data_IF_579585505950
#
_entry.id   IF_579585505950
#
_cell.length_a   1.000
_cell.length_b   1.000
_cell.length_c   1.000
_cell.angle_alpha   90.00
_cell.angle_beta   90.00
_cell.angle_gamma   90.00
#
_symmetry.space_group_name_H-M   'P 1'
#
loop_
_entity.id
_entity.type
_entity.pdbx_description
1 polymer ?
#
# COMPACT_ATOMS: atom_id res chain seq x y z
N UNK A 1 -8.75 20.56 -36.63
CA UNK A 1 -10.59 20.19 -36.97
C UNK A 1 -9.92 18.31 -36.60
N UNK A 2 -10.27 18.17 -35.29
CA UNK A 2 -10.91 16.70 -34.85
C UNK A 2 -9.96 15.28 -35.27
N UNK A 3 -9.44 15.07 -34.80
CA UNK A 3 -9.61 13.96 -33.39
C UNK A 3 -8.96 12.76 -33.62
N UNK A 4 -8.15 11.93 -33.40
CA UNK A 4 -7.35 10.35 -32.97
C UNK A 4 -6.83 10.02 -31.83
N UNK A 5 -8.18 10.48 -30.57
CA UNK A 5 -8.06 9.64 -29.43
C UNK A 5 -7.45 7.96 -29.94
N UNK A 6 -6.46 7.54 -29.15
CA UNK A 6 -5.95 6.19 -29.73
C UNK A 6 -7.03 5.61 -28.22
N UNK A 7 -7.38 4.59 -28.50
CA UNK A 7 -7.65 3.48 -27.80
C UNK A 7 -6.87 2.73 -26.82
N UNK A 8 -7.34 3.04 -25.23
CA UNK A 8 -6.20 2.34 -24.40
C UNK A 8 -7.40 2.01 -23.26
N UNK A 9 -8.49 1.13 -23.73
CA UNK A 9 -9.31 0.44 -22.44
C UNK A 9 -9.81 -0.69 -22.77
N UNK A 10 -9.16 -1.78 -23.09
CA UNK A 10 -9.32 -3.24 -23.43
C UNK A 10 -8.58 -3.92 -22.94
N UNK A 11 -7.87 -4.10 -21.76
CA UNK A 11 -7.39 -4.98 -20.89
C UNK A 11 -7.75 -5.37 -19.27
N UNK A 12 -8.99 -5.10 -19.30
CA UNK A 12 -9.72 -5.52 -17.90
C UNK A 12 -11.43 -6.14 -18.22
N UNK A 13 -11.03 -7.29 -18.55
CA UNK A 13 -11.89 -8.04 -18.70
C UNK A 13 -11.19 -9.62 -18.52
N UNK A 14 -10.87 -9.79 -16.99
CA UNK A 14 -10.82 -11.76 -17.59
C UNK A 14 -11.05 -11.90 -15.91
N UNK A 15 -12.20 -12.03 -15.24
CA UNK A 15 -12.73 -13.16 -14.26
C UNK A 15 -13.92 -12.84 -13.87
N UNK A 16 -14.95 -13.07 -14.91
CA UNK A 16 -16.12 -13.27 -14.96
C UNK A 16 -17.10 -14.32 -15.50
N UNK A 17 -17.22 -15.05 -15.13
CA UNK A 17 -18.50 -16.34 -15.21
C UNK A 17 -18.09 -17.48 -14.18
N UNK A 18 -19.23 -18.12 -14.06
CA UNK A 18 -20.53 -18.32 -14.11
C UNK A 18 -21.38 -18.42 -12.50
N UNK A 19 -21.71 -17.91 -12.18
CA UNK A 19 -23.30 -18.24 -11.40
C UNK A 19 -24.53 -18.38 -11.76
N UNK A 20 -25.03 -19.92 -11.93
CA UNK A 20 -26.67 -19.58 -12.73
C UNK A 20 -27.56 -20.30 -11.48
N UNK A 21 -28.74 -19.22 -11.77
CA UNK A 21 -29.65 -19.33 -10.80
C UNK A 21 -30.53 -20.61 -10.84
N UNK A 22 -30.41 -21.28 -9.11
CA UNK A 22 -31.46 -21.92 -8.76
C UNK A 22 -32.13 -21.55 -7.90
N UNK A 23 -33.55 -21.27 -8.19
CA UNK A 23 -34.09 -20.43 -7.67
C UNK A 23 -34.93 -21.84 -7.07
N UNK A 24 -35.13 -22.37 -5.45
CA UNK A 24 -36.54 -22.88 -4.82
C UNK A 24 -36.73 -22.55 -3.46
N UNK A 25 -37.93 -22.31 -2.57
CA UNK A 25 -38.20 -21.62 -1.88
C UNK A 25 -38.02 -22.22 -0.29
N UNK A 26 -38.33 -21.40 0.62
CA UNK A 26 -38.89 -21.62 2.18
C UNK A 26 -37.92 -22.45 3.19
N UNK A 27 -37.70 -21.49 4.13
CA UNK A 27 -37.95 -21.86 5.71
C UNK A 27 -37.23 -21.07 6.34
N UNK A 28 -38.15 -20.11 7.57
CA UNK A 28 -37.30 -19.77 8.62
C UNK A 28 -36.92 -20.86 9.15
N UNK A 29 -35.25 -20.61 9.72
CA UNK A 29 -35.24 -20.81 11.60
C UNK A 29 -33.47 -20.15 12.15
N UNK A 30 -33.33 -19.76 13.18
CA UNK A 30 -32.65 -19.90 13.99
C UNK A 30 -31.43 -19.65 13.44
N UNK A 31 -30.88 -18.06 13.92
CA UNK A 31 -29.41 -17.80 14.20
C UNK A 31 -28.50 -18.95 14.95
N UNK A 32 -27.47 -19.36 14.07
CA UNK A 32 -26.20 -20.04 14.77
C UNK A 32 -24.71 -19.53 14.23
N UNK A 33 -24.75 -19.00 15.36
CA UNK A 33 -23.19 -18.85 15.33
C UNK A 33 -22.27 -19.55 15.38
N UNK A 34 -21.63 -19.84 13.71
CA UNK A 34 -20.45 -20.51 13.87
C UNK A 34 -19.43 -20.00 14.28
N UNK A 35 -18.41 -20.96 15.27
CA UNK A 35 -17.03 -21.05 15.83
C UNK A 35 -16.21 -21.10 14.34
N UNK A 36 -15.13 -20.47 15.15
CA UNK A 36 -14.25 -20.37 13.74
C UNK A 36 -13.08 -21.34 13.83
N UNK A 37 -13.11 -22.15 12.74
CA UNK A 37 -11.95 -23.73 13.05
C UNK A 37 -11.30 -21.85 12.25
N UNK A 38 -10.21 -22.42 13.00
CA UNK A 38 -8.30 -21.94 13.10
C UNK A 38 -8.08 -21.37 11.20
N UNK A 39 -8.14 -19.97 10.87
CA UNK A 39 -6.89 -19.59 9.74
C UNK A 39 -7.13 -20.45 8.38
N UNK A 40 -7.46 -21.38 7.98
CA UNK A 40 -7.28 -21.95 6.41
C UNK A 40 -7.95 -21.45 5.54
N UNK A 41 -8.96 -21.09 5.41
CA UNK A 41 -9.68 -20.20 4.59
C UNK A 41 -9.16 -18.87 4.39
N UNK A 42 -9.17 -18.32 4.72
CA UNK A 42 -8.44 -16.82 4.48
C UNK A 42 -7.00 -16.68 3.88
N UNK A 43 -6.06 -17.26 4.12
CA UNK A 43 -4.87 -17.61 3.46
C UNK A 43 -4.89 -18.41 2.41
N UNK A 44 -5.85 -18.90 1.77
CA UNK A 44 -5.82 -19.35 0.42
C UNK A 44 -7.03 -18.45 -0.34
N UNK A 45 -7.45 -17.39 -0.02
CA UNK A 45 -8.09 -16.47 -0.60
C UNK A 45 -7.12 -15.03 -0.89
N UNK A 46 -6.09 -14.82 -0.11
CA UNK A 46 -4.81 -14.25 -0.31
C UNK A 46 -4.14 -15.02 -1.05
N UNK A 47 -3.75 -15.70 -1.49
CA UNK A 47 -2.44 -16.98 -2.31
C UNK A 47 -3.22 -16.65 -4.04
N UNK A 48 -4.72 -16.57 -3.81
CA UNK A 48 -5.66 -16.44 -4.78
C UNK A 48 -5.25 -15.15 -5.64
N UNK A 49 -4.85 -14.28 -4.97
CA UNK A 49 -4.59 -12.81 -4.58
C UNK A 49 -3.15 -12.62 -5.28
N UNK A 50 -2.44 -13.46 -5.18
CA UNK A 50 -1.01 -14.00 -5.23
C UNK A 50 -0.13 -13.57 -4.38
N UNK A 51 -0.67 -13.72 -3.06
CA UNK A 51 0.08 -13.50 -1.74
C UNK A 51 0.89 -14.73 -1.62
N UNK A 52 2.32 -14.38 -1.07
CA UNK A 52 3.23 -15.77 -1.03
C UNK A 52 3.70 -15.39 0.55
N UNK A 53 3.33 -16.96 1.06
CA UNK A 53 3.57 -16.16 2.77
C UNK A 53 5.33 -16.81 3.09
N UNK A 54 5.82 -15.85 3.98
CA UNK A 54 7.21 -16.41 3.99
C UNK A 54 7.36 -17.57 5.16
N UNK A 55 5.73 -18.26 5.93
CA UNK A 55 6.20 -19.28 7.07
C UNK A 55 4.92 -19.61 7.20
N UNK A 56 4.37 -20.57 7.17
CA UNK A 56 2.81 -21.60 7.15
C UNK A 56 2.31 -21.00 8.49
N UNK A 57 2.95 -20.55 9.32
CA UNK A 57 2.47 -20.04 10.54
C UNK A 57 2.11 -18.99 11.10
N UNK A 58 2.40 -17.68 10.07
CA UNK A 58 2.97 -16.35 9.85
C UNK A 58 1.73 -15.82 9.31
N UNK A 59 1.64 -14.91 8.85
CA UNK A 59 0.88 -13.76 7.78
C UNK A 59 1.73 -13.25 6.92
N UNK A 60 2.91 -13.38 7.74
CA UNK A 60 4.05 -12.45 7.04
C UNK A 60 3.45 -12.64 5.27
N UNK A 61 4.04 -12.27 4.11
CA UNK A 61 3.70 -12.38 2.80
C UNK A 61 4.59 -11.28 2.01
N UNK A 62 4.81 -11.74 0.92
CA UNK A 62 5.15 -10.81 -0.39
C UNK A 62 4.51 -11.10 -1.82
N UNK A 63 4.27 -9.94 -2.23
CA UNK A 63 3.16 -9.75 -3.75
C UNK A 63 3.73 -9.16 -4.18
N UNK A 64 4.68 -9.20 -5.33
CA UNK A 64 5.02 -7.96 -6.51
C UNK A 64 3.55 -7.02 -7.49
N UNK A 65 3.78 -6.07 -6.97
CA UNK A 65 2.76 -4.76 -7.49
C UNK A 65 2.89 -4.88 -8.48
N UNK A 66 1.43 -4.68 -9.18
CA UNK A 66 1.54 -4.45 -10.97
C UNK A 66 2.60 -3.63 -11.24
N UNK A 67 3.36 -2.58 -10.86
CA UNK A 67 4.42 -1.89 -11.45
C UNK A 67 5.07 -2.67 -11.66
N UNK A 68 5.94 -3.75 -10.45
CA UNK A 68 6.82 -4.34 -10.82
C UNK A 68 6.98 -5.33 -11.85
N UNK A 69 5.47 -5.61 -11.88
CA UNK A 69 5.51 -6.48 -13.08
C UNK A 69 5.55 -6.03 -14.78
N UNK A 70 4.53 -4.70 -14.78
CA UNK A 70 4.27 -4.36 -16.18
C UNK A 70 6.19 -3.32 -16.01
N UNK A 71 7.20 -3.06 -15.62
CA UNK A 71 8.56 -2.73 -15.55
C UNK A 71 9.27 -3.96 -16.24
N UNK A 72 8.83 -5.24 -15.48
CA UNK A 72 9.72 -5.95 -15.72
C UNK A 72 9.70 -6.31 -17.17
N UNK A 73 7.96 -6.21 -18.05
CA UNK A 73 8.04 -6.32 -18.78
C UNK A 73 8.33 -5.78 -20.17
N UNK A 74 9.20 -5.14 -19.71
CA UNK A 74 9.25 -3.43 -21.35
C UNK A 74 8.47 -2.09 -20.57
N UNK A 75 7.73 -2.58 -19.91
CA UNK A 75 6.73 -1.65 -19.60
C UNK A 75 7.11 -0.02 -18.58
N UNK A 76 6.13 1.11 -17.90
CA UNK A 76 6.39 2.19 -17.43
C UNK A 76 6.71 1.46 -15.95
N UNK A 77 7.73 2.58 -15.10
CA UNK A 77 7.78 2.52 -14.05
C UNK A 77 7.06 3.01 -13.09
N UNK A 78 6.73 2.88 -12.14
CA UNK A 78 5.61 3.86 -11.46
C UNK A 78 6.00 4.73 -10.64
N UNK A 79 5.42 5.62 -10.09
CA UNK A 79 5.55 6.98 -9.81
C UNK A 79 6.85 7.65 -8.57
N UNK A 80 7.32 6.27 -7.89
CA UNK A 80 8.06 6.70 -7.43
C UNK A 80 10.15 6.14 -7.97
N UNK A 81 9.82 6.04 -9.11
CA UNK A 81 10.74 5.37 -9.96
C UNK A 81 10.61 7.90 -10.54
N UNK A 82 10.02 8.21 -10.96
CA UNK A 82 10.13 9.81 -11.28
C UNK A 82 10.22 10.47 -10.44
N UNK A 83 9.49 10.10 -8.85
CA UNK A 83 9.74 10.89 -7.75
C UNK A 83 11.52 10.65 -6.80
N UNK A 84 11.66 9.40 -7.01
CA UNK A 84 13.15 9.21 -6.21
C UNK A 84 13.91 8.49 -6.65
N UNK A 85 13.67 8.46 -8.10
CA UNK A 85 14.47 7.31 -8.31
C UNK A 85 14.98 5.86 -8.69
N UNK A 86 13.53 5.42 -7.89
CA UNK A 86 13.57 3.73 -7.35
C UNK A 86 13.41 2.87 -8.84
N UNK A 87 13.93 1.68 -8.89
CA UNK A 87 13.54 0.67 -10.14
C UNK A 87 12.51 -0.21 -10.38
N UNK A 88 11.66 0.07 -10.56
CA UNK A 88 10.06 -0.55 -10.19
C UNK A 88 10.39 -1.93 -10.38
N UNK A 89 10.88 -2.65 -11.30
CA UNK A 89 11.34 -3.93 -11.45
C UNK A 89 12.18 -4.80 -10.47
N UNK A 90 13.01 -4.05 -9.65
CA UNK A 90 13.85 -4.85 -8.76
C UNK A 90 13.16 -4.22 -7.10
N UNK A 91 12.21 -3.55 -7.26
CA UNK A 91 11.28 -3.29 -5.85
C UNK A 91 10.84 -4.99 -5.21
N UNK A 92 11.31 -4.58 -4.27
CA UNK A 92 10.39 -6.42 -3.62
C UNK A 92 9.19 -5.64 -2.84
N UNK A 93 7.75 -5.86 -2.43
CA UNK A 93 6.92 -5.50 -2.08
C UNK A 93 6.29 -6.83 -1.32
N UNK A 94 6.50 -6.51 0.32
CA UNK A 94 5.97 -7.21 1.18
C UNK A 94 5.88 -6.49 2.59
N UNK A 95 5.32 -7.22 3.46
CA UNK A 95 4.61 -7.26 4.94
C UNK A 95 5.09 -8.36 5.74
N UNK A 96 5.40 -8.06 7.05
CA UNK A 96 5.82 -8.97 8.39
C UNK A 96 4.86 -9.52 8.59
N UNK A 97 3.49 -8.65 8.86
CA UNK A 97 2.35 -9.27 9.54
C UNK A 97 1.20 -8.77 8.50
N UNK A 98 -0.09 -9.01 8.73
CA UNK A 98 -1.31 -8.60 8.00
C UNK A 98 -2.09 -7.99 9.06
N UNK A 99 -1.97 -7.51 10.36
CA UNK A 99 -2.54 -7.46 11.53
C UNK A 99 -2.70 -5.78 11.00
N UNK A 100 -3.65 -5.23 11.46
CA UNK A 100 -3.61 -4.36 11.36
C UNK A 100 -5.02 -3.28 12.63
N UNK A 101 -4.69 -2.62 13.43
CA UNK A 101 -5.64 -1.14 14.51
C UNK A 101 -6.47 -0.73 13.36
N UNK A 102 -6.48 -0.49 12.12
CA UNK A 102 -7.38 -0.02 11.18
C UNK A 102 -8.57 -0.42 10.44
N UNK A 103 -9.60 -0.15 10.21
CA UNK A 103 -10.45 -0.89 9.36
C UNK A 103 -10.74 0.40 8.17
N UNK A 104 -9.82 0.53 7.55
CA UNK A 104 -10.01 2.12 6.60
C UNK A 104 -11.26 1.73 5.16
N UNK A 105 -11.89 2.68 4.90
CA UNK A 105 -12.94 2.90 4.07
C UNK A 105 -12.29 2.20 2.65
N UNK A 106 -11.08 2.69 2.42
CA UNK A 106 -9.94 2.88 0.97
C UNK A 106 -9.10 1.54 1.32
N UNK A 107 -9.06 0.80 2.04
CA UNK A 107 -8.05 -0.33 2.37
C UNK A 107 -8.30 -1.29 1.20
N UNK A 108 -7.74 -2.02 0.38
CA UNK A 108 -7.77 -3.08 -0.98
C UNK A 108 -8.10 -4.48 -0.30
N UNK A 109 -7.71 -4.51 1.44
CA UNK A 109 -7.57 -5.28 1.91
C UNK A 109 -9.40 -6.22 2.28
N UNK A 110 -9.62 -7.58 2.09
CA UNK A 110 -11.18 -7.75 2.61
C UNK A 110 -10.49 -8.38 4.03
N UNK A 111 -11.42 -7.21 5.00
CA UNK A 111 -11.95 -7.04 6.16
C UNK A 111 -12.02 -8.41 7.03
N UNK A 112 -12.71 -9.40 6.42
CA UNK A 112 -13.15 -10.80 6.60
C UNK A 112 -12.02 -11.75 6.77
N UNK A 113 -10.78 -11.45 6.44
CA UNK A 113 -9.09 -12.37 6.76
C UNK A 113 -8.61 -11.58 7.54
N UNK A 114 -9.21 -10.57 8.52
CA UNK A 114 -8.48 -9.97 9.72
C UNK A 114 -7.95 -11.27 10.58
N UNK A 115 -6.87 -11.02 10.88
CA UNK A 115 -5.41 -11.88 11.77
C UNK A 115 -5.49 -11.33 12.95
N UNK A 116 -6.33 -12.03 13.58
CA UNK A 116 -5.80 -11.24 15.28
C UNK A 116 -5.22 -11.89 16.14
N UNK A 117 -4.62 -13.28 16.04
CA UNK A 117 -3.36 -14.15 16.73
C UNK A 117 -2.92 -14.49 15.41
N UNK A 118 -1.70 -14.90 15.62
CA UNK A 118 -0.33 -15.14 15.24
C UNK A 118 0.68 -15.26 15.34
N UNK A 119 2.13 -16.59 15.20
CA UNK A 119 2.93 -16.26 15.33
C UNK A 119 4.04 -15.55 14.61
N UNK A 120 4.41 -14.58 15.07
CA UNK A 120 5.81 -13.48 14.59
C UNK A 120 6.37 -14.77 13.31
N UNK A 121 6.65 -14.08 11.91
CA UNK A 121 7.83 -14.55 11.09
C UNK A 121 9.02 -14.17 11.77
N UNK A 122 9.98 -15.11 12.03
CA UNK A 122 11.61 -14.49 12.34
C UNK A 122 12.07 -13.64 11.25
N UNK A 123 12.47 -12.59 11.58
CA UNK A 123 13.31 -11.92 10.54
C UNK A 123 14.21 -12.22 9.15
N UNK A 124 15.11 -13.22 10.10
CA UNK A 124 16.32 -14.10 9.45
C UNK A 124 15.74 -14.80 8.39
N UNK A 125 14.38 -15.64 8.73
CA UNK A 125 13.25 -16.04 7.71
C UNK A 125 12.36 -15.44 6.56
N UNK A 126 12.36 -13.93 6.75
CA UNK A 126 11.62 -13.21 5.98
C UNK A 126 12.68 -13.06 4.79
N UNK A 127 13.85 -12.54 5.89
CA UNK A 127 15.02 -12.05 4.37
C UNK A 127 15.57 -13.56 3.91
N UNK A 128 15.69 -14.46 4.41
CA UNK A 128 16.41 -15.34 4.01
C UNK A 128 15.36 -15.75 2.22
N UNK A 129 14.23 -16.14 2.45
CA UNK A 129 13.38 -16.35 1.33
C UNK A 129 12.82 -15.07 0.56
N UNK A 130 13.09 -14.05 0.65
CA UNK A 130 12.89 -12.83 -0.36
C UNK A 130 12.78 -13.12 -1.79
N UNK A 131 14.38 -13.41 -2.16
CA UNK A 131 14.35 -13.95 -3.27
C UNK A 131 14.16 -14.87 -3.91
N UNK A 132 14.09 -16.20 -2.86
CA UNK A 132 13.13 -17.15 -3.39
C UNK A 132 11.16 -16.73 -3.81
N UNK A 133 11.18 -16.40 -2.87
CA UNK A 133 9.39 -15.90 -2.96
C UNK A 133 9.34 -15.20 -4.25
N UNK A 134 9.93 -13.83 -4.44
CA UNK A 134 9.87 -12.77 -5.64
C UNK A 134 10.33 -13.97 -6.87
N UNK A 135 11.25 -14.74 -6.88
CA UNK A 135 11.20 -15.73 -8.28
C UNK A 135 10.20 -16.19 -7.77
N UNK A 136 9.34 -16.70 -6.99
CA UNK A 136 8.32 -17.63 -7.30
C UNK A 136 7.15 -16.55 -7.69
N UNK A 137 7.09 -15.96 -7.64
CA UNK A 137 5.91 -14.71 -7.84
C UNK A 137 5.73 -14.16 -9.50
N UNK A 138 7.17 -14.15 -9.55
CA UNK A 138 7.37 -13.77 -10.86
C UNK A 138 7.55 -14.93 -12.14
N UNK A 139 7.30 -16.09 -11.52
CA UNK A 139 7.50 -17.21 -12.73
C UNK A 139 6.84 -16.84 -13.95
N UNK A 140 5.37 -16.38 -14.10
CA UNK A 140 5.33 -16.19 -15.49
C UNK A 140 5.56 -15.17 -16.34
N UNK A 141 6.52 -14.92 -15.78
CA UNK A 141 7.24 -13.56 -16.71
C UNK A 141 8.67 -13.82 -17.00
N UNK A 142 9.09 -15.25 -16.68
CA UNK A 142 10.48 -15.68 -17.20
C UNK A 142 10.62 -16.02 -18.98
N UNK A 143 11.59 -14.81 -19.05
CA UNK A 143 12.15 -14.73 -20.65
C UNK A 143 11.80 -15.88 -21.17
N UNK A 144 12.33 -17.13 -21.14
CA UNK A 144 11.96 -18.81 -21.87
C UNK A 144 10.32 -18.87 -22.19
N UNK A 145 9.59 -18.15 -21.60
CA UNK A 145 8.39 -18.14 -22.06
C UNK A 145 7.81 -17.79 -22.81
N UNK A 146 7.16 -18.38 -23.99
CA UNK A 146 6.62 -17.47 -25.02
C UNK A 146 5.97 -16.10 -25.13
N UNK A 147 5.30 -16.45 -24.03
CA UNK A 147 4.41 -15.31 -23.53
C UNK A 147 4.90 -14.15 -22.53
N UNK A 148 6.30 -14.24 -22.37
CA UNK A 148 7.24 -13.28 -21.92
C UNK A 148 7.91 -12.15 -22.71
N UNK A 149 7.86 -11.09 -22.17
CA UNK A 149 8.18 -10.01 -22.99
C UNK A 149 9.56 -9.30 -22.27
N UNK A 150 9.62 -9.77 -20.93
CA UNK A 150 10.61 -9.38 -20.03
C UNK A 150 12.31 -10.16 -20.87
N UNK A 151 13.36 -9.10 -20.68
CA UNK A 151 14.53 -9.43 -20.92
C UNK A 151 15.14 -10.16 -20.30
N UNK A 152 16.22 -10.88 -20.68
CA UNK A 152 17.15 -11.57 -19.54
C UNK A 152 18.15 -10.47 -18.33
N UNK A 153 18.02 -9.66 -19.38
CA UNK A 153 18.41 -8.65 -17.83
C UNK A 153 17.97 -7.97 -16.80
N UNK A 154 16.34 -7.91 -17.27
CA UNK A 154 15.94 -7.21 -16.43
C UNK A 154 15.26 -8.56 -15.35
N UNK A 155 14.94 -9.31 -16.01
CA UNK A 155 14.93 -10.59 -14.88
C UNK A 155 15.83 -10.56 -13.98
N UNK A 156 16.97 -10.81 -14.23
CA UNK A 156 18.36 -11.22 -13.88
C UNK A 156 18.37 -10.11 -12.34
N UNK A 157 18.02 -9.10 -12.67
CA UNK A 157 18.12 -7.66 -11.92
C UNK A 157 17.02 -8.16 -11.14
N UNK A 158 15.53 -8.36 -11.72
CA UNK A 158 14.31 -8.61 -10.88
C UNK A 158 14.63 -9.60 -9.80
N UNK A 159 15.31 -10.31 -9.80
CA UNK A 159 16.21 -11.85 -9.11
C UNK A 159 17.04 -11.44 -7.82
N UNK A 160 17.63 -10.23 -8.50
CA UNK A 160 18.05 -9.35 -7.33
C UNK A 160 17.71 -8.12 -7.25
N UNK A 161 16.62 -8.15 -5.83
CA UNK A 161 16.09 -6.95 -6.18
C UNK A 161 16.92 -6.17 -4.93
N UNK A 162 16.95 -4.37 -5.06
CA UNK A 162 17.83 -3.65 -4.13
C UNK A 162 16.75 -2.76 -3.50
N UNK A 163 15.46 -2.64 -3.54
CA UNK A 163 14.94 -2.49 -2.80
C UNK A 163 13.54 -2.93 -2.39
N UNK A 164 13.48 -2.86 -0.94
CA UNK A 164 12.49 -3.20 -0.06
C UNK A 164 11.76 -2.66 0.47
N UNK A 165 9.93 -2.96 -0.13
CA UNK A 165 8.97 -1.65 0.21
C UNK A 165 8.33 -2.54 1.40
N UNK A 166 8.01 -2.36 2.36
CA UNK A 166 7.41 -2.88 3.61
C UNK A 166 6.35 -2.20 3.86
N UNK A 167 5.38 -2.64 2.77
CA UNK A 167 3.93 -1.71 2.43
C UNK A 167 2.94 -2.31 1.62
N UNK A 168 2.75 -3.90 2.07
CA UNK A 168 2.04 -4.70 1.09
C UNK A 168 0.53 -4.44 1.77
N UNK A 169 0.38 -4.84 3.09
CA UNK A 169 -0.81 -4.77 3.90
C UNK A 169 -0.58 -5.11 5.23
N UNK A 170 -1.74 -4.62 6.02
CA UNK A 170 -1.17 -4.53 7.70
C UNK A 170 -0.59 -3.78 8.05
N UNK A 171 -0.32 -3.26 8.98
CA UNK A 171 -0.04 -2.42 10.05
C UNK A 171 1.28 -3.03 10.52
N UNK A 172 2.64 -2.28 9.52
CA UNK A 172 4.51 -3.06 10.08
C UNK A 172 5.01 -2.85 11.11
N UNK A 173 4.26 -1.63 12.05
CA UNK A 173 4.53 -1.26 13.07
C UNK A 173 3.80 -2.51 13.93
N UNK A 174 2.78 -3.38 14.02
CA UNK A 174 2.41 -4.09 15.02
C UNK A 174 3.30 -5.64 15.17
N UNK A 175 4.05 -5.87 13.83
CA UNK A 175 5.41 -6.54 13.84
C UNK A 175 6.55 -6.06 15.15
N UNK A 176 6.77 -6.67 16.49
CA UNK A 176 7.62 -6.64 17.38
C UNK A 176 9.00 -6.12 16.44
N UNK A 177 9.33 -7.01 15.83
CA UNK A 177 10.52 -7.52 15.00
C UNK A 177 10.72 -6.28 14.20
N UNK A 178 10.23 -5.42 13.82
CA UNK A 178 10.41 -4.59 12.41
C UNK A 178 11.27 -3.69 13.20
N UNK A 179 12.03 -3.24 13.55
CA UNK A 179 13.42 -2.36 13.67
C UNK A 179 14.62 -3.24 13.43
N UNK A 180 14.83 -4.85 13.57
CA UNK A 180 15.20 -5.76 13.78
C UNK A 180 15.83 -5.84 12.41
N UNK A 181 14.35 -6.50 11.80
CA UNK A 181 13.84 -7.00 10.33
C UNK A 181 14.40 -5.81 9.20
N UNK A 182 14.40 -3.97 9.89
CA UNK A 182 14.88 -3.06 8.70
C UNK A 182 16.37 -2.99 8.65
N UNK A 183 17.14 -3.58 9.94
CA UNK A 183 18.32 -3.24 10.00
C UNK A 183 18.73 -4.31 9.59
N UNK A 184 18.92 -5.62 9.41
CA UNK A 184 19.42 -6.70 8.20
C UNK A 184 18.77 -6.49 7.08
N UNK A 185 17.98 -5.85 6.52
CA UNK A 185 17.93 -5.26 5.38
C UNK A 185 18.36 -4.13 4.38
N UNK A 186 18.89 -3.49 5.71
CA UNK A 186 19.66 -2.40 5.23
C UNK A 186 21.42 -3.07 5.18
N UNK A 187 21.51 -3.93 6.10
CA UNK A 187 23.03 -4.78 6.36
C UNK A 187 22.95 -5.58 4.68
N UNK A 188 22.17 -5.87 4.29
CA UNK A 188 22.26 -6.68 2.79
C UNK A 188 22.20 -5.57 1.39
N UNK A 189 21.83 -4.86 1.98
CA UNK A 189 22.42 -3.40 0.85
C UNK A 189 20.36 -3.26 0.20
N UNK A 190 19.65 -3.41 0.93
CA UNK A 190 18.69 -2.90 0.08
C UNK A 190 18.07 -1.19 1.06
N UNK A 191 17.59 -0.67 0.07
CA UNK A 191 17.01 0.15 0.11
C UNK A 191 15.82 0.54 0.68
N UNK A 192 15.71 0.41 2.20
CA UNK A 192 13.90 -0.21 2.65
C UNK A 192 13.35 1.12 3.14
N UNK A 193 12.10 1.00 2.39
CA UNK A 193 10.61 1.92 2.17
C UNK A 193 9.67 1.62 2.90
N UNK A 194 9.72 1.89 4.61
CA UNK A 194 8.44 2.00 5.20
C UNK A 194 7.60 2.66 5.39
N UNK A 195 6.01 1.68 5.51
CA UNK A 195 4.59 2.68 4.97
C UNK A 195 4.19 2.38 6.11
N UNK A 196 3.88 3.16 7.27
CA UNK A 196 3.02 2.79 8.28
C UNK A 196 1.73 4.00 8.33
N UNK A 197 0.79 3.80 9.53
CA UNK A 197 -0.52 4.22 9.64
C UNK A 197 0.00 5.23 10.55
N UNK A 198 1.05 5.02 11.68
CA UNK A 198 1.57 6.05 12.69
C UNK A 198 0.90 5.95 14.21
N UNK A 199 0.58 4.64 14.07
CA UNK A 199 -0.57 4.64 15.37
C UNK A 199 0.47 3.89 16.40
N UNK A 200 1.64 3.61 16.07
CA UNK A 200 2.97 3.28 17.23
C UNK A 200 4.51 3.58 16.95
N UNK A 201 4.07 4.79 17.73
CA UNK A 201 5.20 5.82 17.84
C UNK A 201 6.31 5.12 18.40
N UNK A 202 6.46 4.48 19.18
CA UNK A 202 7.51 3.44 20.03
C UNK A 202 8.17 2.82 19.22
N UNK A 203 7.43 2.01 18.43
CA UNK A 203 8.29 1.05 17.03
C UNK A 203 9.09 2.01 16.29
N UNK A 204 8.41 3.15 15.64
CA UNK A 204 8.96 4.25 14.44
C UNK A 204 10.08 4.30 15.15
N UNK A 205 10.00 5.02 16.27
CA UNK A 205 11.38 5.63 16.90
C UNK A 205 12.61 5.06 16.98
N UNK A 206 12.22 3.32 17.07
CA UNK A 206 13.12 2.62 16.99
C UNK A 206 13.80 2.12 15.54
N UNK A 207 12.65 2.09 14.24
CA UNK A 207 13.54 1.85 13.17
C UNK A 207 13.67 2.71 12.85
N UNK A 208 15.16 2.22 11.23
CA UNK A 208 15.82 3.35 10.60
C UNK A 208 15.92 2.67 9.27
N UNK A 209 14.65 2.62 8.40
CA UNK A 209 14.39 2.84 7.15
C UNK A 209 15.46 3.46 6.16
N UNK A 210 15.52 3.59 5.10
CA UNK A 210 16.15 4.50 4.19
C UNK A 210 14.96 5.70 3.96
N UNK A 211 13.67 5.35 3.76
CA UNK A 211 12.71 6.21 3.60
C UNK A 211 11.35 5.63 4.25
N UNK A 212 10.60 6.54 5.13
CA UNK A 212 9.80 6.55 6.37
C UNK A 212 8.51 7.26 5.89
N UNK A 213 7.08 6.88 5.82
CA UNK A 213 6.17 6.83 5.02
C UNK A 213 5.13 6.90 6.18
N UNK A 214 4.46 8.25 6.40
CA UNK A 214 3.10 7.81 7.22
C UNK A 214 1.79 8.28 6.52
N UNK A 215 0.85 7.27 6.34
CA UNK A 215 -0.34 7.37 6.06
C UNK A 215 -1.04 8.50 6.95
N UNK A 216 -1.68 9.73 6.70
CA UNK A 216 -2.73 10.64 6.71
C UNK A 216 -3.55 10.78 5.55
N UNK A 217 -4.64 10.13 6.32
CA UNK A 217 -5.85 9.92 5.41
C UNK A 217 -7.07 10.68 5.78
N UNK A 218 -6.79 11.76 6.85
CA UNK A 218 -7.75 12.67 7.87
C UNK A 218 -6.94 14.25 8.64
N UNK A 219 -7.59 15.31 7.68
CA UNK A 219 -7.19 16.87 8.57
C UNK A 219 -7.64 16.68 9.98
N UNK A 220 -8.12 16.06 10.78
CA UNK A 220 -9.00 16.44 12.38
C UNK A 220 -9.18 14.34 12.77
N UNK A 221 -9.39 14.38 14.11
CA UNK A 221 -10.10 13.22 14.70
C UNK A 221 -11.46 12.87 13.76
N UNK A 222 -12.26 13.69 13.77
CA UNK A 222 -13.83 12.80 13.36
C UNK A 222 -13.47 12.29 11.77
N UNK A 223 -12.75 13.01 11.01
CA UNK A 223 -12.43 12.29 9.75
C UNK A 223 -12.04 11.12 9.82
N UNK A 224 -10.70 11.18 10.67
CA UNK A 224 -10.05 10.20 10.95
C UNK A 224 -11.20 9.04 11.22
N UNK A 225 -12.03 8.93 12.20
CA UNK A 225 -12.68 8.22 12.80
C UNK A 225 -13.67 7.51 11.48
N UNK A 226 -14.24 8.44 10.41
CA UNK A 226 -14.86 7.92 9.40
C UNK A 226 -14.05 6.79 8.36
N UNK A 227 -12.78 7.75 7.98
CA UNK A 227 -12.35 7.04 6.71
C UNK A 227 -11.06 5.56 7.46
N UNK A 228 -10.46 5.67 8.56
CA UNK A 228 -9.40 4.60 8.43
C UNK A 228 -10.17 3.97 9.76
N UNK A 229 -11.54 4.14 10.50
CA UNK A 229 -12.05 3.34 11.50
C UNK A 229 -11.15 2.75 12.45
N UNK A 230 -10.46 3.32 13.12
CA UNK A 230 -9.43 3.08 14.03
C UNK A 230 -10.35 2.00 14.98
N UNK A 231 -9.81 0.83 15.71
CA UNK A 231 -10.04 -0.22 16.69
C UNK A 231 -10.04 0.84 17.52
N UNK A 232 -9.16 1.70 18.05
CA UNK A 232 -8.86 2.69 19.59
C UNK A 232 -8.75 4.11 18.96
N UNK A 233 -8.93 5.17 19.69
CA UNK A 233 -8.39 6.06 19.40
C UNK A 233 -6.92 6.43 19.61
N UNK A 234 -6.33 6.59 18.16
CA UNK A 234 -4.72 6.61 18.21
C UNK A 234 -4.11 7.92 17.35
N UNK A 235 -5.24 9.27 17.72
CA UNK A 235 -5.33 10.74 17.09
C UNK A 235 -3.92 11.13 17.44
N UNK A 236 -3.76 10.85 19.00
CA UNK A 236 -2.53 11.46 19.61
C UNK A 236 -1.16 11.10 19.10
N UNK A 237 -1.11 9.65 18.92
CA UNK A 237 -0.35 8.32 18.87
C UNK A 237 0.51 9.17 17.16
N UNK A 238 -0.68 9.41 16.52
CA UNK A 238 -0.44 9.87 14.71
C UNK A 238 0.28 10.50 15.17
N UNK A 239 0.11 12.07 15.97
CA UNK A 239 0.73 13.27 16.06
C UNK A 239 2.31 12.96 16.63
N UNK A 240 2.30 12.54 17.47
CA UNK A 240 3.78 12.06 18.19
C UNK A 240 4.37 11.03 16.75
N UNK A 241 4.07 10.06 15.92
CA UNK A 241 4.43 9.81 14.91
C UNK A 241 5.12 10.80 13.65
N UNK A 242 3.90 11.23 13.44
CA UNK A 242 4.54 12.69 12.47
C UNK A 242 6.22 13.63 13.20
N UNK A 243 5.43 13.94 14.61
CA UNK A 243 6.83 14.59 14.63
C UNK A 243 8.44 13.92 15.07
N UNK A 244 8.09 12.56 14.52
CA UNK A 244 9.26 11.96 14.12
C UNK A 244 10.09 11.96 13.00
N UNK A 245 9.13 12.59 12.31
CA UNK A 245 9.77 12.78 10.59
C UNK A 245 10.23 13.71 10.13
N UNK A 246 10.99 15.04 10.72
CA UNK A 246 11.55 16.36 10.57
C UNK A 246 13.25 15.55 10.88
N UNK A 247 13.47 14.67 11.31
CA UNK A 247 14.90 14.08 11.71
C UNK A 247 15.61 13.16 10.55
N UNK A 248 14.90 12.42 10.09
CA UNK A 248 14.69 11.51 9.21
C UNK A 248 14.29 11.73 7.45
N UNK A 249 14.62 11.30 6.20
CA UNK A 249 14.13 11.21 5.49
C UNK A 249 12.78 10.26 5.17
N UNK A 250 11.59 11.28 4.69
CA UNK A 250 10.75 11.08 5.33
C UNK A 250 9.48 11.57 4.27
N UNK A 251 8.60 11.05 4.21
CA UNK A 251 6.92 11.30 3.44
C UNK A 251 5.68 11.32 4.20
N UNK A 252 5.21 11.86 3.69
CA UNK A 252 3.42 11.77 3.98
C UNK A 252 2.59 11.34 2.99
N UNK A 253 2.15 10.62 3.12
CA UNK A 253 1.12 10.00 2.36
C UNK A 253 -0.26 10.51 2.49
N UNK A 254 -1.18 11.01 1.85
CA UNK A 254 -2.34 11.37 1.80
C UNK A 254 -3.36 10.96 0.71
N UNK A 255 -4.22 9.55 0.81
CA UNK A 255 -4.90 9.22 -0.16
C UNK A 255 -6.38 9.86 -0.12
N UNK A 256 -6.48 11.10 -1.30
CA UNK A 256 -7.58 11.57 -1.64
C UNK A 256 -8.93 11.01 -1.75
N UNK A 257 -10.13 10.76 -0.90
CA UNK A 257 -11.53 10.26 -1.64
C UNK A 257 -12.44 11.53 -1.97
N UNK A 258 -12.92 11.31 -2.87
CA UNK A 258 -13.60 12.35 -3.17
C UNK A 258 -15.03 12.18 -2.28
N UNK A 259 -15.43 13.40 -1.97
CA UNK A 259 -16.57 13.41 -1.03
C UNK A 259 -16.74 13.12 0.40
N UNK A 260 -15.26 12.45 0.86
CA UNK A 260 -14.93 12.03 1.95
C UNK A 260 -13.85 12.85 3.10
N UNK A 261 -12.68 12.83 2.56
CA UNK A 261 -11.41 13.93 3.15
C UNK A 261 -10.86 14.69 2.24
N UNK A 262 -11.49 15.00 1.14
CA UNK A 262 -11.00 16.20 0.06
C UNK A 262 -11.99 17.06 0.72
N UNK A 263 -11.24 17.05 2.32
CA UNK A 263 -11.66 18.76 2.96
C UNK A 263 -10.86 19.16 3.49
N UNK A 264 -11.14 20.48 4.19
CA UNK A 264 -9.81 21.06 5.18
C UNK A 264 -8.21 21.22 4.58
N UNK A 265 -8.56 22.08 3.36
CA UNK A 265 -6.76 22.06 3.10
C UNK A 265 -5.53 22.58 4.28
N UNK A 266 -6.53 23.44 5.35
CA UNK A 266 -5.45 24.39 6.28
C UNK A 266 -5.62 23.15 6.97
N UNK A 267 -6.33 22.22 7.67
CA UNK A 267 -5.76 21.48 8.62
C UNK A 267 -4.76 20.15 8.01
N UNK A 268 -4.97 19.94 6.74
CA UNK A 268 -4.21 19.10 6.19
C UNK A 268 -2.59 20.22 6.03
N UNK A 269 -2.92 21.21 6.03
CA UNK A 269 -1.28 22.11 5.91
C UNK A 269 -0.63 22.54 6.81
N UNK A 270 -1.51 22.57 7.77
CA UNK A 270 -1.14 21.79 9.55
C UNK A 270 -0.26 20.98 9.95
N UNK A 271 -1.20 20.03 9.69
CA UNK A 271 -0.07 18.82 9.42
C UNK A 271 1.11 18.69 9.06
N UNK A 272 1.07 18.77 7.75
CA UNK A 272 2.55 18.46 7.20
C UNK A 272 3.38 20.20 7.67
N UNK A 273 3.30 21.14 8.03
CA UNK A 273 3.83 22.06 7.91
C UNK A 273 4.66 21.34 9.79
N UNK A 274 3.71 20.95 10.72
CA UNK A 274 4.49 20.42 12.05
C UNK A 274 5.20 19.02 11.86
N UNK A 275 4.88 18.35 11.02
CA UNK A 275 5.98 16.98 10.94
C UNK A 275 7.13 17.25 10.44
N UNK A 276 7.18 18.76 9.79
CA UNK A 276 8.81 18.74 9.06
C UNK A 276 9.06 17.73 8.12
N UNK A 277 8.50 16.64 7.44
CA UNK A 277 8.79 16.03 6.33
C UNK A 277 9.08 16.29 5.58
N UNK A 278 10.61 15.64 4.86
CA UNK A 278 10.81 16.30 3.59
C UNK A 278 9.84 16.44 2.30
N UNK A 279 8.70 15.37 2.10
CA UNK A 279 8.01 14.89 0.81
C UNK A 279 6.37 14.72 1.56
N UNK A 280 5.25 15.02 0.85
CA UNK A 280 4.20 14.92 1.07
C UNK A 280 3.49 14.66 -0.53
N UNK A 281 3.49 13.53 -0.44
CA UNK A 281 2.30 12.67 -1.74
C UNK A 281 1.00 12.85 -1.68
N UNK A 282 0.22 13.40 -2.07
CA UNK A 282 -0.91 13.94 -2.18
C UNK A 282 -1.94 12.68 -3.41
N UNK A 283 -2.57 11.92 -3.00
CA UNK A 283 -2.60 10.81 -4.24
C UNK A 283 -4.45 10.69 -4.08
N UNK A 284 -4.77 10.19 -5.46
CA UNK A 284 -5.81 9.84 -5.44
C UNK A 284 -6.32 8.60 -4.81
N UNK A 285 -6.96 7.93 -4.03
CA UNK A 285 -8.00 6.74 -4.24
C UNK A 285 -7.58 6.56 -5.34
N UNK A 286 -8.02 4.99 -5.81
CA UNK A 286 -8.01 4.11 -6.92
C UNK A 286 -8.90 2.98 -6.65
N UNK A 287 -10.20 2.65 -7.42
CA UNK A 287 -10.98 1.86 -6.77
C UNK A 287 -10.82 0.79 -7.51
N UNK A 288 -9.97 -0.17 -6.42
CA UNK A 288 -9.69 -1.28 -6.50
C UNK A 288 -9.66 -2.51 -5.12
N UNK A 289 -9.65 -3.66 -4.94
CA UNK A 289 -9.45 -5.06 -4.17
C UNK A 289 -10.88 -4.85 -3.67
N UNK A 290 -11.03 -4.95 -2.14
CA UNK A 290 -12.26 -5.02 -1.50
C UNK A 290 -12.60 -3.57 -1.39
N UNK A 291 -12.26 -1.99 -1.37
CA UNK A 291 -12.00 -0.82 -1.03
C UNK A 291 -13.95 -1.01 -1.72
N UNK A 292 -13.76 -1.52 -3.13
CA UNK A 292 -14.70 -1.59 -4.17
C UNK A 292 -16.24 -1.97 -3.36
N UNK A 293 -16.04 -2.39 -2.45
CA UNK A 293 -17.17 -3.25 -1.64
C UNK A 293 -17.67 -2.07 -0.75
N UNK A 294 -17.15 -0.80 -0.55
CA UNK A 294 -17.22 0.14 0.58
C UNK A 294 -16.99 1.27 -0.03
N UNK A 295 -16.61 2.14 -1.16
CA UNK A 295 -16.67 2.97 -1.70
C UNK A 295 -17.56 2.61 -3.24
N UNK A 296 -17.33 3.98 -3.92
CA UNK A 296 -17.97 3.77 -5.20
C UNK A 296 -16.90 4.69 -6.31
N UNK A 297 -17.01 4.36 -7.79
CA UNK A 297 -16.19 4.70 -8.49
C UNK A 297 -16.15 6.00 -8.84
N UNK A 298 -16.94 6.85 -8.55
CA UNK A 298 -17.39 8.33 -8.19
C UNK A 298 -16.33 8.93 -6.81
N UNK A 299 -16.17 7.59 -6.22
CA UNK A 299 -14.91 8.18 -5.42
C UNK A 299 -13.55 8.67 -5.30
N UNK A 300 -13.14 8.11 -6.47
CA UNK A 300 -11.89 8.04 -7.21
C UNK A 300 -11.49 9.76 -7.73
N UNK A 301 -11.13 10.46 -7.09
CA UNK A 301 -10.64 11.92 -8.15
C UNK A 301 -10.34 11.28 -8.90
N UNK A 302 -10.13 12.38 -10.20
CA UNK A 302 -9.47 12.33 -11.33
C UNK A 302 -8.06 13.01 -10.88
N UNK A 303 -7.49 13.24 -11.73
CA UNK A 303 -5.91 13.75 -11.39
C UNK A 303 -5.84 15.29 -10.94
N UNK A 304 -6.77 15.68 -11.80
CA UNK A 304 -6.90 17.68 -11.65
C UNK A 304 -7.15 17.88 -10.25
N UNK A 305 -8.43 16.98 -9.86
CA UNK A 305 -9.02 17.03 -8.44
C UNK A 305 -7.94 17.07 -7.54
N UNK A 306 -7.15 16.37 -7.17
CA UNK A 306 -6.27 15.61 -6.93
C UNK A 306 -4.69 16.89 -6.62
N UNK A 307 -4.71 17.74 -7.82
CA UNK A 307 -3.65 18.82 -7.88
C UNK A 307 -4.52 20.04 -7.38
N UNK A 308 -5.92 19.88 -7.47
CA UNK A 308 -6.32 21.33 -6.89
C UNK A 308 -6.35 21.58 -5.70
N UNK A 309 -6.58 19.96 -5.11
CA UNK A 309 -6.40 20.02 -3.36
C UNK A 309 -5.63 20.08 -3.41
N UNK A 310 -4.30 20.00 -3.96
CA UNK A 310 -3.09 20.15 -3.50
C UNK A 310 -2.36 21.48 -3.17
N UNK A 311 -2.98 22.27 -4.56
CA UNK A 311 -2.74 23.28 -4.64
C UNK A 311 -3.40 24.99 -3.80
N UNK A 312 -4.63 23.88 -3.14
CA UNK A 312 -5.14 24.38 -1.88
C UNK A 312 -4.22 24.69 -0.44
N UNK A 313 -3.93 23.01 -0.35
CA UNK A 313 -2.84 23.26 1.11
C UNK A 313 -1.82 24.25 1.07
N UNK A 314 -1.09 24.24 -0.13
CA UNK A 314 -0.10 25.03 -0.74
C UNK A 314 0.14 26.29 -0.24
N UNK A 315 -1.09 26.66 -0.02
CA UNK A 315 -1.76 28.58 0.44
C UNK A 315 -1.05 28.63 2.04
N UNK A 316 -1.41 27.22 2.74
CA UNK A 316 -1.04 27.82 4.47
C UNK A 316 0.07 26.85 4.59
N UNK A 317 0.85 26.67 3.97
CA UNK A 317 2.57 25.74 4.53
C UNK A 317 3.26 25.70 3.77
N UNK A 318 4.63 26.01 3.95
CA UNK A 318 5.97 26.35 3.70
C UNK A 318 6.01 24.85 2.12
N UNK A 319 5.49 24.04 1.93
CA UNK A 319 5.43 23.25 0.99
C UNK A 319 5.14 23.76 -0.25
N UNK A 320 5.22 23.26 -1.53
CA UNK A 320 5.28 23.42 -3.22
C UNK A 320 5.15 22.16 -3.61
N UNK A 321 4.21 22.13 -4.61
CA UNK A 321 4.42 20.87 -5.69
C UNK A 321 5.38 21.23 -6.36
N UNK A 322 6.44 20.15 -6.05
CA UNK A 322 7.86 19.84 -7.34
C UNK A 322 7.11 18.80 -8.59
N UNK A 323 6.51 18.04 -8.16
CA UNK A 323 6.36 17.06 -9.40
C UNK A 323 4.91 15.85 -9.41
N UNK A 324 4.45 15.65 -10.52
CA UNK A 324 3.35 14.47 -10.25
C UNK A 324 2.87 13.57 -11.27
N UNK A 325 2.34 12.38 -11.03
CA UNK A 325 2.06 11.70 -12.12
C UNK A 325 0.66 11.31 -12.36
N UNK A 326 0.28 11.59 -13.28
CA UNK A 326 -0.71 11.52 -13.77
C UNK A 326 -2.07 9.99 -13.75
N UNK A 327 -0.81 9.53 -14.26
CA UNK A 327 -0.76 7.83 -14.69
C UNK A 327 -1.15 7.47 -12.97
N UNK A 328 -0.65 7.46 -11.78
CA UNK A 328 -0.64 7.49 -10.99
C UNK A 328 -1.80 8.35 -9.86
N UNK A 329 -2.71 9.42 -10.68
CA UNK A 329 -3.44 10.63 -9.90
C UNK A 329 -2.35 11.00 -8.34
N UNK A 330 -1.44 11.34 -8.58
CA UNK A 330 -0.51 11.57 -7.10
C UNK A 330 0.15 12.79 -7.91
N UNK A 331 0.14 13.83 -6.76
CA UNK A 331 1.04 15.03 -6.62
C UNK A 331 2.04 15.11 -6.04
N UNK A 332 3.33 15.43 -6.31
CA UNK A 332 4.83 15.63 -4.87
C UNK A 332 5.13 16.78 -4.42
N UNK A 333 4.66 17.05 -3.18
CA UNK A 333 5.02 18.50 -2.59
C UNK A 333 6.36 18.34 -2.17
N UNK A 334 7.29 18.83 -1.90
CA UNK A 334 8.32 19.66 -1.06
C UNK A 334 8.66 20.66 -0.48
N UNK A 335 9.33 20.63 1.00
CA UNK A 335 9.56 21.88 2.01
C UNK A 335 10.53 22.48 0.69
N UNK A 336 9.79 24.21 0.91
CA UNK A 336 10.65 25.16 0.39
C UNK A 336 12.11 25.26 0.98
#
# INVERSE_FOLDING_TARGET
>A
MQSRACDAESEFEESTESAKDVNSANTANTANAVSPESGSGSYKALEKQGYLFFSDKSSAALKPCMWNKRSLQGGDMCYKHQFYGITSHRCVQFTPTLKCNQRCLICWRCMEYAVFEEEECPPETILAKIKKLQKKSLAGYNPILPTSTATKERWDEALTPNMAAISLSGEPTLYENLPRLIDMLNAEGYTTFLVSNGTRPDVLRRCRPYQTYISVDAPDPATYMKICRPESDFWDNIAESLSLLKDRRSAIRTTVVAGYNDIDPKGYAKIYQDSGADFVEVKGYMFVGHSRKRLKQENMPEHMHVRGFAEEITKYCDYEIIDENALSRVVCMARR
#
